data_IF_926757218910
#
_entry.id   IF_926757218910
#
_cell.length_a   1.000
_cell.length_b   1.000
_cell.length_c   1.000
_cell.angle_alpha   90.00
_cell.angle_beta   90.00
_cell.angle_gamma   90.00
#
_symmetry.space_group_name_H-M   'P 1'
#
loop_
_entity.id
_entity.type
_entity.pdbx_description
1 polymer ?
#
# COMPACT_ATOMS: atom_id res chain seq x y z
N UNK A 1 7.41 -18.74 -26.69
CA UNK A 1 7.60 -18.02 -25.40
C UNK A 1 6.23 -17.59 -24.82
N UNK A 2 5.01 -18.01 -25.50
CA UNK A 2 3.53 -17.38 -25.29
C UNK A 2 2.98 -18.63 -24.17
N UNK A 3 3.66 -20.07 -24.27
CA UNK A 3 3.15 -21.02 -23.64
C UNK A 3 3.89 -21.32 -21.70
N UNK A 4 5.26 -20.39 -21.76
CA UNK A 4 5.62 -20.26 -20.40
C UNK A 4 4.81 -19.50 -19.73
N UNK A 5 4.72 -18.33 -20.28
CA UNK A 5 3.91 -17.22 -19.55
C UNK A 5 2.92 -17.44 -19.09
N UNK A 6 1.50 -18.51 -19.16
CA UNK A 6 0.44 -18.65 -18.87
C UNK A 6 0.69 -19.91 -17.72
N UNK A 7 1.72 -20.47 -17.28
CA UNK A 7 1.78 -21.44 -16.46
C UNK A 7 2.12 -20.83 -15.09
N UNK A 8 2.69 -19.41 -14.74
CA UNK A 8 2.39 -18.46 -13.73
C UNK A 8 1.92 -18.12 -13.44
N UNK A 9 0.84 -17.68 -14.35
CA UNK A 9 -0.91 -17.00 -13.37
C UNK A 9 -1.91 -17.93 -13.10
N UNK A 10 -1.24 -18.09 -11.73
CA UNK A 10 -2.59 -19.26 -11.23
C UNK A 10 -3.13 -18.32 -9.72
N UNK A 11 -2.65 -17.08 -9.60
CA UNK A 11 -2.94 -16.93 -8.34
C UNK A 11 -4.22 -15.82 -8.96
N UNK A 12 -5.51 -15.77 -7.81
CA UNK A 12 -6.72 -15.02 -8.61
C UNK A 12 -6.41 -13.97 -7.40
N UNK A 13 -7.54 -12.77 -7.21
CA UNK A 13 -7.07 -11.11 -6.77
C UNK A 13 -7.63 -11.63 -5.32
N UNK A 14 -8.15 -12.37 -5.16
CA UNK A 14 -8.41 -12.70 -3.63
C UNK A 14 -7.19 -13.11 -2.82
N UNK A 15 -6.64 -14.17 -3.44
CA UNK A 15 -5.91 -15.02 -3.33
C UNK A 15 -4.48 -14.12 -2.88
N UNK A 16 -4.09 -13.57 -3.77
CA UNK A 16 -3.15 -12.39 -3.71
C UNK A 16 -3.42 -11.36 -3.03
N UNK A 17 -4.06 -11.20 -2.44
CA UNK A 17 -4.46 -10.07 -1.77
C UNK A 17 -4.05 -10.54 0.17
N UNK A 18 -4.68 -12.08 0.20
CA UNK A 18 -4.22 -12.67 1.38
C UNK A 18 -3.19 -13.03 1.48
N UNK A 19 -2.26 -12.96 0.47
CA UNK A 19 -0.61 -13.61 0.53
C UNK A 19 0.09 -12.29 0.61
N UNK A 20 -0.39 -11.46 0.76
CA UNK A 20 -0.31 -10.20 0.83
C UNK A 20 -0.53 -9.65 2.26
N UNK A 21 -1.43 -9.60 2.67
CA UNK A 21 -1.99 -9.45 3.89
C UNK A 21 -0.89 -10.06 5.26
N UNK A 22 -0.08 -11.47 5.16
CA UNK A 22 0.22 -11.90 6.09
C UNK A 22 1.66 -11.66 6.48
N UNK A 23 2.60 -11.32 5.47
CA UNK A 23 3.67 -10.68 5.64
C UNK A 23 3.51 -8.84 6.30
N UNK A 24 2.66 -8.47 5.59
CA UNK A 24 2.29 -6.86 6.24
C UNK A 24 2.03 -7.58 7.37
N UNK A 25 1.00 -8.00 8.12
CA UNK A 25 0.44 -7.91 9.81
C UNK A 25 1.80 -8.55 10.44
N UNK A 26 2.70 -9.23 10.10
CA UNK A 26 3.78 -9.72 10.79
C UNK A 26 4.85 -8.91 10.63
N UNK A 27 5.01 -8.01 9.63
CA UNK A 27 5.68 -7.08 9.89
C UNK A 27 5.61 -5.60 10.75
N UNK A 28 4.68 -5.58 10.67
CA UNK A 28 3.80 -4.36 11.67
C UNK A 28 4.05 -4.85 13.12
N UNK A 29 3.74 -6.38 13.29
CA UNK A 29 4.01 -7.13 14.43
C UNK A 29 5.82 -6.97 15.11
N UNK A 30 6.46 -7.08 14.10
CA UNK A 30 7.79 -7.02 14.57
C UNK A 30 8.24 -5.38 14.62
N UNK A 31 7.72 -4.82 13.14
CA UNK A 31 8.08 -3.15 13.48
C UNK A 31 7.75 -2.67 15.33
N UNK A 32 6.41 -2.60 15.45
CA UNK A 32 6.04 -2.25 16.61
C UNK A 32 6.70 -3.14 17.80
N UNK A 33 6.86 -4.29 18.12
CA UNK A 33 7.39 -5.26 18.75
C UNK A 33 9.30 -4.61 19.08
N UNK A 34 9.46 -3.76 17.65
CA UNK A 34 11.19 -3.28 18.26
C UNK A 34 10.97 -1.98 18.47
N UNK A 35 9.98 -1.01 18.33
CA UNK A 35 9.51 0.36 18.72
C UNK A 35 9.15 0.24 20.04
N UNK A 36 8.92 -0.37 20.68
CA UNK A 36 8.13 -0.91 22.02
C UNK A 36 9.45 -1.55 22.84
N UNK A 37 10.78 -1.81 22.39
CA UNK A 37 11.53 -2.21 22.72
C UNK A 37 11.78 -3.89 23.12
N UNK A 38 10.50 -4.66 22.49
CA UNK A 38 10.27 -5.71 23.25
C UNK A 38 11.13 -6.71 22.35
N UNK A 39 12.04 -6.30 21.27
CA UNK A 39 12.63 -7.14 20.52
C UNK A 39 14.29 -5.76 20.72
N UNK A 40 14.98 -6.17 21.70
CA UNK A 40 15.83 -5.58 21.54
C UNK A 40 17.39 -6.17 20.44
N UNK A 41 17.12 -7.20 19.97
CA UNK A 41 18.36 -7.49 18.97
C UNK A 41 17.29 -8.30 18.05
N UNK A 42 18.21 -7.82 16.60
CA UNK A 42 17.35 -7.95 15.59
C UNK A 42 18.14 -9.31 14.69
N UNK A 43 17.51 -10.68 14.71
CA UNK A 43 18.09 -11.42 14.21
C UNK A 43 17.44 -11.86 12.45
N UNK A 44 18.65 -12.26 11.52
CA UNK A 44 18.55 -12.35 10.03
C UNK A 44 17.29 -12.56 9.77
N UNK A 45 16.31 -13.26 10.70
CA UNK A 45 14.73 -14.04 10.21
C UNK A 45 14.22 -12.96 10.20
N UNK A 46 14.35 -12.25 11.20
CA UNK A 46 13.30 -10.90 11.38
C UNK A 46 13.35 -9.71 10.56
N UNK A 47 14.40 -9.68 9.97
CA UNK A 47 14.69 -8.49 9.27
C UNK A 47 14.14 -9.12 8.01
N UNK A 48 13.93 -10.29 7.39
CA UNK A 48 13.88 -11.09 6.09
C UNK A 48 12.53 -10.41 5.76
N UNK A 49 11.82 -11.01 6.95
CA UNK A 49 10.06 -11.00 7.77
C UNK A 49 9.68 -9.53 7.56
N UNK A 50 10.22 -8.62 8.74
CA UNK A 50 10.13 -7.36 8.15
C UNK A 50 9.84 -6.53 6.30
N UNK A 51 10.95 -7.10 5.54
CA UNK A 51 11.54 -6.87 4.60
C UNK A 51 10.19 -7.04 3.92
N UNK A 52 9.83 -8.54 3.46
CA UNK A 52 8.94 -9.20 2.89
C UNK A 52 7.32 -8.55 3.44
N UNK A 53 7.23 -7.78 4.13
CA UNK A 53 6.32 -7.05 4.14
C UNK A 53 5.73 -5.57 3.27
N UNK A 54 7.12 -5.51 3.00
CA UNK A 54 7.11 -4.47 2.03
C UNK A 54 6.03 -4.68 0.60
N UNK A 55 6.21 -6.19 0.17
CA UNK A 55 5.16 -6.43 -0.45
C UNK A 55 3.96 -6.30 -0.84
N UNK A 56 3.33 -5.80 0.29
CA UNK A 56 1.90 -6.14 0.66
C UNK A 56 1.79 -3.93 -0.10
N UNK A 57 1.95 -3.42 0.10
CA UNK A 57 1.49 -2.25 -0.13
C UNK A 57 1.18 -2.05 -1.59
N UNK A 58 2.38 -1.77 -2.52
CA UNK A 58 2.35 -1.93 -4.06
C UNK A 58 1.00 -3.16 -4.55
N UNK A 59 0.82 -4.37 -3.95
CA UNK A 59 -0.12 -4.88 -4.44
C UNK A 59 -1.29 -4.04 -3.93
N UNK A 60 -1.35 -3.78 -2.82
CA UNK A 60 -2.81 -2.76 -2.62
C UNK A 60 -2.90 -1.83 -3.55
N UNK A 61 -1.82 -0.93 -4.00
CA UNK A 61 -1.98 0.35 -5.12
C UNK A 61 -2.59 -0.23 -6.09
N UNK A 62 -1.78 -1.37 -6.75
CA UNK A 62 -2.61 -1.97 -7.80
C UNK A 62 -4.05 -2.90 -8.00
N UNK A 63 -4.65 -3.26 -6.70
CA UNK A 63 -5.85 -3.57 -6.94
C UNK A 63 -6.92 -2.16 -6.46
N UNK A 64 -6.29 -0.73 -5.67
CA UNK A 64 -6.83 0.35 -5.94
C UNK A 64 -7.32 0.79 -7.52
N UNK A 65 -6.11 1.01 -8.20
CA UNK A 65 -5.84 1.07 -9.68
C UNK A 65 -7.11 0.27 -10.98
N UNK A 66 -6.95 -1.44 -10.36
CA UNK A 66 -8.04 -2.17 -11.25
C UNK A 66 -9.46 -2.46 -10.52
N UNK A 67 -9.10 -2.00 -8.96
CA UNK A 67 -10.98 -1.62 -8.73
C UNK A 67 -11.64 -0.76 -9.72
N UNK A 68 -11.00 0.49 -9.85
CA UNK A 68 -11.17 1.55 -10.21
C UNK A 68 -11.78 1.03 -11.65
N UNK A 69 -11.09 0.43 -12.42
CA UNK A 69 -11.25 0.24 -13.47
C UNK A 69 -12.75 -0.37 -13.73
N UNK A 70 -13.14 -1.38 -12.41
CA UNK A 70 -14.05 -2.28 -12.21
C UNK A 70 -15.22 -2.04 -11.74
N UNK A 71 -15.66 -0.94 -10.86
CA UNK A 71 -16.04 -0.51 -9.94
C UNK A 71 -17.43 -0.27 -10.90
N UNK A 72 -18.61 -0.51 -10.58
CA UNK A 72 -19.94 0.77 -11.04
C UNK A 72 -19.73 1.79 -10.21
N UNK A 73 -19.56 1.71 -9.54
CA UNK A 73 -19.86 3.40 -8.24
C UNK A 73 -18.35 3.64 -7.73
N UNK A 74 -17.66 4.74 -8.81
CA UNK A 74 -16.50 5.02 -7.99
C UNK A 74 -16.42 5.72 -6.84
N UNK A 75 -18.01 7.09 -6.94
CA UNK A 75 -18.16 7.61 -5.55
C UNK A 75 -18.97 6.48 -4.18
N UNK A 76 -18.95 5.60 -4.55
CA UNK A 76 -19.25 4.78 -3.37
C UNK A 76 -17.75 4.13 -3.10
N UNK A 77 -17.18 3.85 -4.15
CA UNK A 77 -15.22 2.83 -3.72
C UNK A 77 -14.87 4.31 -2.98
N UNK A 78 -14.96 5.11 -3.11
CA UNK A 78 -14.01 6.37 -2.20
C UNK A 78 -14.55 6.46 -0.94
N UNK A 79 -16.06 6.26 -0.87
CA UNK A 79 -16.62 6.43 0.38
C UNK A 79 -16.28 5.11 1.27
N UNK A 80 -16.29 4.17 0.88
CA UNK A 80 -15.61 3.09 2.14
C UNK A 80 -14.79 2.94 2.02
N UNK A 81 -13.67 3.48 1.34
CA UNK A 81 -12.18 3.96 1.42
C UNK A 81 -12.08 5.00 2.60
N UNK A 82 -12.80 6.30 2.37
CA UNK A 82 -12.68 7.19 3.01
C UNK A 82 -12.93 6.84 4.91
N UNK A 83 -14.19 6.03 4.96
CA UNK A 83 -14.94 5.69 6.10
C UNK A 83 -13.84 4.72 7.08
N UNK A 84 -13.16 3.49 5.78
CA UNK A 84 -12.32 3.02 6.44
C UNK A 84 -10.48 3.72 6.96
N UNK A 85 -10.64 4.61 5.96
CA UNK A 85 -9.39 5.59 6.35
C UNK A 85 -9.17 6.01 7.94
N UNK A 86 -10.72 6.53 8.34
CA UNK A 86 -11.44 7.31 8.95
C UNK A 86 -11.36 6.35 10.87
N UNK A 87 -11.57 4.78 10.27
CA UNK A 87 -11.77 4.10 11.21
C UNK A 87 -10.88 3.68 11.65
N UNK A 88 -9.11 3.14 10.58
CA UNK A 88 -8.21 2.76 10.69
C UNK A 88 -7.49 4.04 11.92
N UNK A 89 -7.54 4.90 11.31
CA UNK A 89 -7.12 5.99 12.24
C UNK A 89 -6.88 5.90 13.85
N UNK A 90 -8.03 5.30 14.35
CA UNK A 90 -8.36 4.93 15.50
C UNK A 90 -6.94 4.22 16.19
N UNK A 91 -6.92 2.92 15.82
CA UNK A 91 -5.83 2.11 15.91
C UNK A 91 -4.40 2.83 15.87
N UNK A 92 -4.31 3.00 14.76
CA UNK A 92 -3.40 3.80 13.96
C UNK A 92 -2.64 4.73 15.00
N UNK A 93 -3.54 5.49 15.63
CA UNK A 93 -2.74 6.63 16.16
C UNK A 93 -2.77 6.34 17.60
N UNK A 94 -3.66 5.41 18.22
CA UNK A 94 -3.43 4.96 19.91
C UNK A 94 -1.89 4.10 19.61
N UNK A 95 -1.80 3.04 18.50
CA UNK A 95 -0.77 2.25 18.68
C UNK A 95 0.48 3.30 18.28
N UNK A 96 0.69 4.30 17.42
CA UNK A 96 2.01 5.06 17.17
C UNK A 96 2.05 6.35 18.39
N UNK A 97 1.26 6.30 19.16
CA UNK A 97 1.50 7.91 19.37
C UNK A 97 0.29 7.48 21.23
N UNK A 98 0.01 6.52 21.64
CA UNK A 98 -0.75 6.16 22.78
C UNK A 98 -2.16 6.64 23.41
N UNK A 99 -2.66 7.76 22.31
CA UNK A 99 -3.93 8.48 22.91
C UNK A 99 -3.94 9.18 21.27
N UNK A 100 -5.58 9.23 21.16
CA UNK A 100 -6.29 10.11 19.60
C UNK A 100 -6.27 11.53 20.05
N UNK A 101 -5.74 12.23 20.96
CA UNK A 101 -5.57 13.22 21.51
C UNK A 101 -4.50 14.07 21.55
N UNK A 102 -4.26 13.85 20.28
CA UNK A 102 -3.18 14.25 19.74
C UNK A 102 -2.88 15.70 18.91
N UNK A 103 -2.56 16.20 18.28
CA UNK A 103 -2.10 16.80 16.21
C UNK A 103 -1.93 15.52 15.59
N UNK A 104 -1.30 14.49 15.82
CA UNK A 104 -0.48 13.67 15.06
C UNK A 104 -1.98 12.76 14.71
N UNK A 105 -3.13 12.57 15.19
CA UNK A 105 -4.21 11.86 14.72
C UNK A 105 -4.95 12.61 13.23
N UNK A 106 -4.43 14.07 13.64
CA UNK A 106 -4.70 15.32 11.73
C UNK A 106 -3.80 15.18 10.74
N UNK A 107 -2.37 15.05 11.29
CA UNK A 107 -1.06 15.53 10.81
C UNK A 107 -0.31 13.69 10.43
N UNK A 108 -0.83 12.57 11.27
CA UNK A 108 -0.46 11.50 10.63
C UNK A 108 -0.76 9.93 9.85
N UNK A 109 -1.45 10.12 8.94
CA UNK A 109 -2.55 9.12 8.20
C UNK A 109 -1.62 7.77 8.04
N UNK A 110 -2.74 6.94 8.47
CA UNK A 110 -2.22 5.19 7.97
C UNK A 110 -2.76 5.27 6.54
N UNK A 111 -1.87 3.56 5.60
CA UNK A 111 -1.78 3.70 4.38
C UNK A 111 -3.00 4.03 3.45
N UNK A 112 -4.44 3.36 4.08
CA UNK A 112 -5.90 3.64 3.67
C UNK A 112 -6.13 4.42 2.94
N UNK A 113 -5.50 5.76 4.03
CA UNK A 113 -5.72 7.34 3.35
C UNK A 113 -4.66 7.44 2.41
N UNK A 114 -3.55 6.98 2.53
CA UNK A 114 -2.97 6.88 0.71
C UNK A 114 -3.41 6.17 -0.14
N UNK A 115 -4.11 5.21 0.18
CA UNK A 115 -4.91 4.34 -1.22
C UNK A 115 -6.32 5.40 -1.48
N UNK A 116 -6.92 6.41 -0.55
CA UNK A 116 -8.10 6.88 -0.75
C UNK A 116 -7.83 7.74 -1.54
N UNK A 117 -6.73 8.43 -1.66
CA UNK A 117 -5.64 9.91 -2.61
C UNK A 117 -5.61 9.38 -3.30
N UNK A 118 -5.24 7.97 -3.52
CA UNK A 118 -4.78 7.59 -5.11
C UNK A 118 -6.26 7.23 -5.68
N UNK A 119 -7.20 6.73 -5.16
CA UNK A 119 -8.41 6.77 -5.21
C UNK A 119 -9.07 8.07 -6.46
N UNK A 120 -8.74 9.08 -5.71
CA UNK A 120 -8.93 10.53 -6.09
C UNK A 120 -8.42 10.94 -6.93
N UNK A 121 -7.07 10.35 -6.77
CA UNK A 121 -6.32 10.89 -8.19
C UNK A 121 -6.47 10.36 -9.21
N UNK A 122 -7.23 8.98 -9.27
CA UNK A 122 -7.53 8.45 -10.63
C UNK A 122 -9.55 8.91 -11.02
N UNK A 123 -10.01 9.36 -10.03
CA UNK A 123 -10.81 10.36 -10.59
C UNK A 123 -10.48 11.33 -11.02
N UNK A 124 -9.63 12.31 -10.54
CA UNK A 124 -9.03 13.44 -11.36
C UNK A 124 -8.74 13.04 -12.62
N UNK A 125 -8.00 12.33 -12.50
CA UNK A 125 -7.22 11.55 -14.09
C UNK A 125 -8.51 11.43 -15.38
N UNK A 126 -9.78 10.58 -14.50
CA UNK A 126 -10.10 10.52 -15.47
C UNK A 126 -11.32 11.87 -16.31
N UNK A 127 -11.21 12.74 -15.10
CA UNK A 127 -12.31 13.66 -15.11
C UNK A 127 -12.44 14.42 -16.56
N UNK A 128 -13.40 15.20 -16.51
CA UNK A 128 -13.55 16.53 -17.71
C UNK A 128 -12.55 18.05 -18.00
N UNK A 129 -12.02 17.92 -16.30
CA UNK A 129 -10.78 19.18 -16.79
C UNK A 129 -9.83 19.09 -17.79
N UNK A 130 -9.36 20.36 -18.55
CA UNK A 130 -8.10 19.89 -18.88
C UNK A 130 -6.66 19.24 -18.43
N UNK A 131 -5.83 18.84 -19.34
CA UNK A 131 -4.37 18.19 -18.82
C UNK A 131 -4.00 19.05 -17.79
N UNK A 132 -3.79 20.84 -18.01
CA UNK A 132 -2.86 20.66 -16.61
C UNK A 132 -3.55 21.06 -15.34
N UNK A 133 -5.46 21.41 -15.49
CA UNK A 133 -5.76 21.44 -14.16
C UNK A 133 -5.76 19.75 -13.87
N UNK A 134 -6.14 18.72 -14.30
CA UNK A 134 -5.44 17.44 -13.54
C UNK A 134 -4.26 17.42 -12.83
N UNK A 135 -3.32 17.92 -13.81
CA UNK A 135 -1.41 17.70 -13.04
C UNK A 135 -1.65 18.63 -11.95
N UNK A 136 -2.18 20.04 -11.72
CA UNK A 136 -2.39 20.80 -10.80
C UNK A 136 -2.91 20.12 -9.39
N UNK A 137 -4.63 19.56 -9.70
CA UNK A 137 -4.93 19.04 -8.58
C UNK A 137 -4.58 17.66 -8.05
N UNK A 138 -3.96 16.71 -9.02
CA UNK A 138 -2.88 15.59 -8.41
C UNK A 138 -1.49 15.96 -7.92
N UNK A 139 -1.01 16.92 -8.40
CA UNK A 139 0.33 17.48 -7.45
C UNK A 139 -0.38 18.03 -5.93
N UNK A 140 -1.32 18.90 -6.04
CA UNK A 140 -1.51 19.39 -4.77
C UNK A 140 -1.95 18.02 -3.63
N UNK A 141 -2.85 17.62 -4.13
CA UNK A 141 -3.53 16.01 -3.15
C UNK A 141 -1.88 15.47 -2.86
N UNK A 142 -1.05 15.10 -3.82
CA UNK A 142 0.19 14.50 -3.91
C UNK A 142 0.96 15.29 -2.26
N UNK A 143 0.73 16.55 -2.66
CA UNK A 143 1.80 17.71 -1.32
C UNK A 143 0.58 17.45 -0.22
N UNK A 144 -0.80 17.55 -0.05
CA UNK A 144 -1.42 17.27 1.11
C UNK A 144 -0.78 15.81 1.52
N UNK A 145 -0.72 14.72 1.20
CA UNK A 145 -0.29 13.74 1.87
C UNK A 145 0.87 13.76 2.20
N UNK A 146 2.07 14.32 1.78
CA UNK A 146 3.35 15.00 2.38
C UNK A 146 3.40 15.93 3.90
N UNK A 147 2.82 17.29 3.29
CA UNK A 147 2.25 17.73 4.36
C UNK A 147 1.72 17.48 5.59
N UNK A 148 0.81 16.16 5.72
CA UNK A 148 0.06 15.43 6.78
C UNK A 148 0.68 13.79 6.85
N UNK A 149 1.95 14.03 6.46
CA UNK A 149 2.65 12.71 6.78
C UNK A 149 1.99 10.84 6.53
N UNK A 150 1.42 11.05 5.07
CA UNK A 150 0.34 9.84 5.10
C UNK A 150 1.92 8.56 4.83
N UNK A 151 1.44 7.39 5.30
CA UNK A 151 2.10 6.09 5.13
C UNK A 151 2.24 6.54 3.32
N UNK A 152 3.40 6.30 2.37
CA UNK A 152 3.66 6.64 1.39
C UNK A 152 3.65 7.67 0.43
N UNK A 153 3.84 8.75 1.62
CA UNK A 153 3.96 10.14 0.89
C UNK A 153 3.86 10.03 -0.44
N UNK A 154 4.73 11.12 -1.07
CA UNK A 154 4.91 11.35 -2.45
C UNK A 154 4.82 10.55 -3.09
N UNK A 155 5.08 9.05 -2.78
CA UNK A 155 5.50 7.54 -4.25
C UNK A 155 3.59 6.94 -4.22
N UNK A 156 2.72 7.03 -3.18
CA UNK A 156 1.55 6.31 -3.55
C UNK A 156 0.73 6.68 -4.24
N UNK A 157 0.30 7.67 -5.05
CA UNK A 157 -0.15 8.69 -5.81
C UNK A 157 0.22 7.88 -7.49
N UNK A 158 1.63 8.45 -7.01
CA UNK A 158 1.86 8.18 -8.57
C UNK A 158 2.11 6.44 -8.86
N UNK A 159 2.72 5.84 -7.75
CA UNK A 159 2.72 4.16 -7.84
C UNK A 159 1.13 3.73 -8.43
N UNK A 160 0.21 4.15 -7.96
CA UNK A 160 -1.53 4.11 -7.98
C UNK A 160 -1.77 4.24 -9.48
N UNK A 161 -1.31 6.37 -9.87
CA UNK A 161 -1.61 6.39 -11.16
C UNK A 161 -1.06 6.02 -12.22
N UNK A 162 0.34 5.37 -11.94
CA UNK A 162 1.19 4.48 -12.38
C UNK A 162 0.50 3.46 -13.35
N UNK A 163 0.09 2.37 -12.52
CA UNK A 163 -0.16 1.32 -12.73
C UNK A 163 -1.95 1.41 -13.91
N UNK A 164 -2.50 2.23 -13.56
CA UNK A 164 -3.49 2.91 -14.19
C UNK A 164 -3.30 3.38 -15.79
N UNK A 165 -2.69 4.31 -15.97
CA UNK A 165 -1.89 5.09 -17.19
C UNK A 165 -1.38 4.16 -17.74
N UNK A 166 -0.24 3.60 -16.97
CA UNK A 166 0.40 2.57 -18.10
C UNK A 166 0.03 1.28 -18.01
N UNK A 167 -0.88 0.53 -17.73
CA UNK A 167 -2.01 -0.22 -18.03
C UNK A 167 -1.53 -1.32 -19.52
N UNK A 168 -1.95 -0.61 -20.41
CA UNK A 168 -1.19 -1.27 -21.45
C UNK A 168 0.17 -1.32 -22.11
N UNK A 169 0.62 -0.80 -21.57
CA UNK A 169 2.52 -0.13 -21.90
C UNK A 169 3.06 -0.94 -20.61
N UNK A 170 3.11 -2.14 -20.69
CA UNK A 170 4.34 -2.96 -19.43
C UNK A 170 5.26 -2.15 -19.48
N UNK A 171 6.45 -1.86 -20.45
CA UNK A 171 7.38 -1.72 -20.51
C UNK A 171 8.01 -0.37 -19.64
N UNK A 172 6.50 0.78 -20.26
CA UNK A 172 6.83 2.47 -19.33
C UNK A 172 6.14 2.16 -17.89
N UNK A 173 5.47 1.04 -17.69
CA UNK A 173 4.86 0.67 -16.03
C UNK A 173 6.16 0.11 -15.28
N UNK A 174 6.69 -0.41 -16.23
CA UNK A 174 7.56 -0.65 -15.37
C UNK A 174 8.98 0.12 -15.13
N UNK A 175 9.14 1.29 -16.01
CA UNK A 175 9.94 2.19 -15.83
C UNK A 175 9.36 2.66 -15.09
N UNK A 176 7.78 3.24 -15.12
CA UNK A 176 7.52 4.14 -13.83
C UNK A 176 7.81 3.63 -12.64
N UNK A 177 6.88 2.49 -12.61
CA UNK A 177 7.21 1.51 -10.91
C UNK A 177 8.66 1.52 -10.25
N UNK A 178 9.96 0.99 -11.29
CA UNK A 178 11.22 1.12 -11.09
C UNK A 178 11.41 2.44 -10.26
N UNK A 179 11.54 3.59 -10.71
CA UNK A 179 11.72 5.01 -10.87
C UNK A 179 11.36 5.42 -9.22
N UNK A 180 9.70 5.20 -9.13
CA UNK A 180 9.54 4.93 -7.90
C UNK A 180 9.88 4.32 -6.73
N UNK A 181 9.93 3.24 -7.13
CA UNK A 181 10.97 2.36 -5.77
C UNK A 181 12.03 2.81 -5.50
N UNK A 182 12.78 3.68 -6.30
CA UNK A 182 14.29 3.74 -6.02
C UNK A 182 14.21 5.10 -5.26
N UNK A 183 13.22 5.80 -5.77
CA UNK A 183 12.55 7.25 -5.21
C UNK A 183 12.38 7.00 -3.67
N UNK A 184 11.22 6.17 -3.30
CA UNK A 184 11.25 5.81 -1.61
C UNK A 184 11.67 4.71 -0.90
N UNK A 185 13.05 3.80 -1.66
CA UNK A 185 14.05 3.25 -0.98
C UNK A 185 15.09 4.51 -0.78
N UNK A 186 15.86 5.15 -1.54
CA UNK A 186 16.50 6.28 -1.31
C UNK A 186 15.98 7.06 -0.22
N UNK A 187 14.80 7.68 -0.09
CA UNK A 187 14.13 8.62 1.07
C UNK A 187 14.08 7.62 2.05
N UNK A 188 13.66 6.40 1.86
CA UNK A 188 13.68 5.50 3.42
C UNK A 188 14.81 5.57 4.20
N UNK A 189 15.86 5.33 3.20
CA UNK A 189 17.60 4.61 3.96
C UNK A 189 18.42 5.86 3.93
N UNK A 190 17.86 7.62 4.17
CA UNK A 190 17.80 8.58 4.89
C UNK A 190 19.09 8.81 3.43
N UNK A 191 19.34 9.05 2.19
CA UNK A 191 19.85 9.14 0.82
C UNK A 191 21.34 8.72 1.01
N UNK A 192 21.23 7.20 1.99
CA UNK A 192 22.53 6.74 1.92
C UNK A 192 22.38 5.11 1.53
N UNK A 193 22.73 4.83 0.54
CA UNK A 193 23.43 3.49 -0.18
C UNK A 193 23.94 2.34 0.60
N UNK A 194 23.44 1.76 1.88
CA UNK A 194 23.41 0.98 2.68
C UNK A 194 22.62 -0.51 2.11
N UNK A 195 22.93 -1.50 3.16
CA UNK A 195 22.19 -3.04 2.68
C UNK A 195 20.70 -2.77 2.87
N UNK A 196 20.24 -1.93 3.91
CA UNK A 196 18.51 -1.42 3.60
C UNK A 196 18.07 -1.25 2.32
N UNK A 197 18.89 0.06 1.46
CA UNK A 197 18.29 0.50 0.14
C UNK A 197 18.63 -1.42 -0.81
N UNK A 198 19.12 -2.11 -0.88
CA UNK A 198 19.16 -2.85 -2.00
C UNK A 198 17.91 -3.94 -1.41
N UNK A 199 17.80 -4.16 0.01
CA UNK A 199 16.59 -4.90 0.37
C UNK A 199 15.36 -4.59 0.02
N UNK A 200 15.11 -3.39 0.19
CA UNK A 200 13.74 -2.12 -0.12
C UNK A 200 13.38 -1.99 -1.72
N UNK A 201 14.52 -2.24 -2.22
CA UNK A 201 14.47 -2.04 -3.94
C UNK A 201 13.96 -3.64 -4.61
N UNK A 202 15.03 -4.56 -3.72
CA UNK A 202 14.36 -6.52 -3.95
C UNK A 202 13.11 -6.40 -3.84
N UNK A 203 12.54 -6.29 -2.05
CA UNK A 203 11.31 -6.53 -2.02
C UNK A 203 9.92 -5.55 -3.04
N UNK A 204 10.25 -4.34 -2.96
CA UNK A 204 9.58 -3.91 -3.75
C UNK A 204 9.30 -4.10 -5.68
N UNK A 205 9.78 -4.87 -5.99
CA UNK A 205 10.44 -5.48 -7.12
C UNK A 205 10.03 -6.46 -7.20
N UNK A 206 9.96 -7.11 -6.33
CA UNK A 206 9.19 -8.42 -5.61
C UNK A 206 8.09 -8.21 -6.18
N UNK A 207 7.18 -7.25 -5.29
CA UNK A 207 5.98 -6.80 -5.49
C UNK A 207 5.07 -6.79 -7.61
N UNK A 208 6.04 -5.83 -7.79
CA UNK A 208 5.74 -5.71 -9.39
C UNK A 208 6.13 -7.32 -10.27
N UNK A 209 6.91 -7.86 -9.84
CA UNK A 209 6.98 -9.13 -10.62
C UNK A 209 6.06 -10.04 -10.05
N UNK A 210 5.72 -10.35 -8.63
CA UNK A 210 4.68 -11.53 -8.50
C UNK A 210 2.70 -10.55 -8.75
N UNK A 211 2.55 -9.15 -9.14
CA UNK A 211 1.91 -8.94 -9.67
C UNK A 211 1.69 -9.32 -11.54
N UNK A 212 2.78 -8.98 -12.31
CA UNK A 212 2.88 -9.31 -13.67
C UNK A 212 2.84 -10.49 -14.00
N UNK A 213 3.63 -11.42 -13.45
CA UNK A 213 3.76 -13.10 -13.54
C UNK A 213 2.37 -13.57 -12.82
N UNK A 214 2.30 -13.09 -11.94
CA UNK A 214 1.38 -14.63 -11.00
C UNK A 214 0.18 -14.15 -11.03
N UNK A 215 -0.54 -12.84 -11.19
CA UNK A 215 -1.80 -13.06 -11.08
C UNK A 215 -2.50 -12.81 -12.14
N UNK A 216 -3.25 -13.83 -12.31
CA UNK A 216 -4.37 -14.04 -13.29
C UNK A 216 -5.28 -13.31 -13.91
N UNK A 217 -5.77 -11.87 -13.22
CA UNK A 217 -6.85 -11.25 -13.23
C UNK A 217 -8.41 -11.96 -12.95
N UNK A 218 -8.42 -13.02 -12.38
CA UNK A 218 -9.66 -13.75 -12.24
C UNK A 218 -10.29 -12.71 -10.47
N UNK A 219 -11.28 -13.08 -10.56
CA UNK A 219 -12.28 -12.70 -9.04
C UNK A 219 -11.91 -14.05 -8.47
N UNK A 220 -11.84 -14.14 -7.16
CA UNK A 220 -11.81 -15.41 -6.47
C UNK A 220 -13.42 -16.38 -6.29
N UNK A 221 -13.19 -16.80 -5.22
CA UNK A 221 -15.11 -17.67 -4.89
C UNK A 221 -15.92 -16.76 -4.17
N UNK A 222 -15.18 -15.36 -3.44
CA UNK A 222 -15.98 -15.32 -2.47
C UNK A 222 -15.29 -13.78 -2.36
N UNK A 223 -16.03 -12.98 -3.14
CA UNK A 223 -15.82 -11.76 -3.27
C UNK A 223 -15.96 -10.92 -2.55
N UNK A 224 -17.41 -11.16 -2.14
CA UNK A 224 -18.34 -9.90 -1.38
C UNK A 224 -17.25 -10.49 0.17
N UNK A 225 -16.64 -11.68 0.83
CA UNK A 225 -16.66 -11.52 1.53
C UNK A 225 -14.78 -10.99 2.25
N UNK A 226 -14.15 -11.70 0.76
CA UNK A 226 -12.52 -11.14 0.76
C UNK A 226 -12.72 -9.45 0.93
N UNK A 227 -13.69 -8.45 0.21
CA UNK A 227 -13.79 -7.09 0.26
C UNK A 227 -13.87 -6.87 1.71
N UNK A 228 -15.00 -7.06 2.25
CA UNK A 228 -14.97 -6.78 3.80
C UNK A 228 -13.77 -7.16 4.81
N UNK A 229 -13.20 -8.23 4.15
CA UNK A 229 -11.87 -8.84 5.25
C UNK A 229 -11.24 -7.93 5.21
N UNK A 230 -10.83 -7.62 4.10
CA UNK A 230 -9.59 -6.69 3.50
C UNK A 230 -9.76 -5.24 4.71
N UNK A 231 -11.44 -4.88 4.51
CA UNK A 231 -11.88 -3.82 5.32
C UNK A 231 -11.61 -3.56 6.80
N UNK A 232 -12.18 -4.65 7.51
CA UNK A 232 -12.01 -5.11 8.85
C UNK A 232 -10.55 -5.64 9.10
N UNK A 233 -9.89 -6.17 8.20
CA UNK A 233 -8.76 -6.64 8.75
C UNK A 233 -7.63 -6.00 9.40
N UNK A 234 -7.34 -4.76 8.51
CA UNK A 234 -6.48 -3.54 8.67
C UNK A 234 -6.71 -2.95 10.11
N UNK A 235 -8.14 -2.29 10.34
CA UNK A 235 -7.69 -1.72 11.44
C UNK A 235 -8.18 -2.47 12.94
N UNK A 236 -8.43 -3.96 12.59
CA UNK A 236 -8.31 -5.08 13.20
C UNK A 236 -7.02 -5.78 14.16
N UNK A 237 -6.00 -6.21 13.02
CA UNK A 237 -4.42 -6.69 13.54
C UNK A 237 -3.78 -5.11 13.87
N UNK A 238 -3.81 -3.57 13.48
CA UNK A 238 -3.39 -2.29 13.90
C UNK A 238 -3.66 -2.74 15.69
N UNK A 239 -5.32 -2.52 16.00
CA UNK A 239 -5.78 -3.05 17.39
C UNK A 239 -5.01 -3.89 18.51
N UNK A 240 -4.99 -5.39 17.43
CA UNK A 240 -4.67 -6.66 17.78
C UNK A 240 -2.98 -6.06 18.49
N UNK A 241 -2.46 -5.61 17.79
CA UNK A 241 -0.74 -5.61 17.64
C UNK A 241 -0.92 -4.61 19.57
N UNK A 242 -1.58 -3.74 19.22
CA UNK A 242 -1.55 -2.35 20.35
C UNK A 242 -1.79 -3.32 21.49
N UNK A 243 -3.03 -4.73 21.71
CA UNK A 243 -3.21 -4.87 23.16
C UNK A 243 -1.93 -6.16 23.21
N UNK A 244 -1.08 -6.72 22.51
CA UNK A 244 -0.15 -7.57 22.34
C UNK A 244 1.16 -6.70 23.03
N UNK A 245 1.48 -5.61 22.47
CA UNK A 245 2.31 -4.83 22.96
C UNK A 245 2.23 -3.72 24.00
N UNK A 246 1.14 -3.53 24.40
CA UNK A 246 0.96 -3.06 25.65
C UNK A 246 0.61 -3.97 27.00
N UNK A 247 0.57 -5.46 26.93
CA UNK A 247 0.27 -6.15 27.89
C UNK A 247 1.57 -6.77 28.07
N UNK A 248 2.90 -6.67 27.72
CA UNK A 248 4.43 -6.71 27.69
C UNK A 248 4.99 -5.98 28.70
#
# INVERSE_FOLDING_TARGET
>A
MEKTESRLKIINRDMFRYIAVIPMAVGHLIGYMTEYELITETTWWLNLLTYLSLIAPPIFMFFVAEGFRYTRSRKQYALRMLIFAVVTQIPFCILNHGTIFTVDFLTNWNVIATLFFGLLSLMVWDSKFNMPARIIIIVLMDAVTLLLSFEWMVFGIPIILGFHIFHDRPKIRLIWFTAAVLGVSFISCGFVLYWMFYENVFFLMLSYFLITKCYNGKKGRHPIFAKWFFYIFYPLHLALIYFIVSAV
#
